data_IF_857318620261
#
_entry.id   IF_857318620261
#
_cell.length_a   1.000
_cell.length_b   1.000
_cell.length_c   1.000
_cell.angle_alpha   90.00
_cell.angle_beta   90.00
_cell.angle_gamma   90.00
#
_symmetry.space_group_name_H-M   'P 1'
#
loop_
_entity.id
_entity.type
_entity.pdbx_description
1 polymer ?
#
# COMPACT_ATOMS: atom_id res chain seq x y z
N UNK A 1 1.46 -27.25 -5.46
CA UNK A 1 1.42 -27.36 -4.09
C UNK A 1 0.22 -27.93 -3.86
N UNK A 2 -0.22 -29.10 -3.01
CA UNK A 2 -1.78 -29.81 -2.71
C UNK A 2 -2.04 -28.73 -1.40
N UNK A 3 -3.44 -28.67 -1.67
CA UNK A 3 -4.79 -27.75 -0.75
C UNK A 3 -5.52 -29.34 -0.34
N UNK A 4 -5.25 -29.53 1.38
CA UNK A 4 -6.50 -30.52 1.50
C UNK A 4 -7.25 -29.85 1.58
N UNK A 5 -8.71 -30.85 1.76
CA UNK A 5 -10.02 -30.43 2.19
C UNK A 5 -10.08 -29.60 3.37
N UNK A 6 -11.57 -28.77 4.03
CA UNK A 6 -11.43 -28.20 5.25
C UNK A 6 -13.02 -27.31 4.66
N UNK A 7 -13.32 -26.74 5.56
CA UNK A 7 -14.31 -25.64 6.19
C UNK A 7 -13.54 -24.18 5.76
N UNK A 8 -14.08 -23.58 5.05
CA UNK A 8 -14.30 -22.02 4.75
C UNK A 8 -15.20 -21.51 5.09
N UNK A 9 -14.64 -19.91 4.96
CA UNK A 9 -16.08 -19.05 5.63
C UNK A 9 -16.42 -17.99 4.05
N UNK A 10 -17.73 -18.32 3.42
CA UNK A 10 -18.20 -17.01 2.68
C UNK A 10 -17.44 -15.84 2.86
N UNK A 11 -16.94 -15.14 2.35
CA UNK A 11 -16.54 -13.67 2.79
C UNK A 11 -17.68 -12.81 2.67
N UNK A 12 -18.77 -12.96 1.99
CA UNK A 12 -19.98 -12.04 1.62
C UNK A 12 -21.11 -12.08 3.23
N UNK A 13 -21.10 -13.62 3.15
CA UNK A 13 -22.27 -14.08 3.96
C UNK A 13 -21.62 -14.48 5.59
N UNK A 14 -20.51 -14.93 5.69
CA UNK A 14 -20.10 -15.63 6.61
C UNK A 14 -20.40 -16.88 6.95
N UNK A 15 -21.22 -17.25 6.38
CA UNK A 15 -21.10 -18.79 6.56
C UNK A 15 -20.61 -19.81 6.09
N UNK A 16 -20.21 -21.06 6.91
CA UNK A 16 -19.30 -21.64 6.73
C UNK A 16 -19.56 -22.84 5.46
N UNK A 17 -18.26 -22.75 4.66
CA UNK A 17 -18.66 -23.45 3.27
C UNK A 17 -17.53 -24.66 2.98
N UNK A 18 -17.83 -25.53 2.74
CA UNK A 18 -17.18 -27.18 2.35
C UNK A 18 -15.76 -26.51 0.79
N UNK A 19 -14.88 -26.75 1.53
CA UNK A 19 -13.94 -26.34 0.23
C UNK A 19 -13.08 -27.77 -0.03
N UNK A 20 -13.02 -28.19 -1.03
CA UNK A 20 -12.63 -29.58 -1.61
C UNK A 20 -11.18 -29.56 -1.70
N UNK A 21 -10.36 -30.89 -1.41
CA UNK A 21 -8.94 -30.81 -1.59
C UNK A 21 -8.70 -30.68 -3.28
N UNK A 22 -7.52 -29.77 -3.42
CA UNK A 22 -7.06 -29.51 -4.51
C UNK A 22 -5.91 -28.82 -4.94
N UNK A 23 -5.12 -29.68 -6.13
CA UNK A 23 -3.61 -29.18 -6.59
C UNK A 23 -3.56 -27.78 -7.04
N UNK A 24 -3.12 -26.66 -6.95
CA UNK A 24 -3.18 -25.54 -7.36
C UNK A 24 -1.30 -25.13 -7.29
N UNK A 25 -1.35 -24.50 -8.99
CA UNK A 25 -0.02 -23.72 -9.49
C UNK A 25 0.63 -22.78 -8.29
N UNK A 26 1.87 -22.99 -8.10
CA UNK A 26 2.81 -22.00 -7.25
C UNK A 26 3.80 -21.75 -7.63
N UNK A 27 3.53 -20.08 -8.07
CA UNK A 27 4.93 -19.77 -8.53
C UNK A 27 6.16 -19.69 -7.63
N UNK A 28 7.19 -19.89 -8.49
CA UNK A 28 8.80 -19.97 -7.90
C UNK A 28 9.67 -18.93 -8.37
N UNK A 29 9.96 -17.87 -7.60
CA UNK A 29 10.82 -16.67 -8.69
C UNK A 29 11.99 -17.55 -8.53
N UNK A 30 12.70 -17.63 -10.27
CA UNK A 30 14.41 -18.14 -10.09
C UNK A 30 14.74 -16.92 -9.30
N UNK A 31 16.11 -17.20 -9.71
CA UNK A 31 17.37 -16.40 -9.01
C UNK A 31 17.66 -14.98 -9.65
N UNK A 32 17.47 -14.44 -10.92
CA UNK A 32 17.09 -13.57 -11.66
C UNK A 32 16.35 -12.66 -11.27
N UNK A 33 15.03 -13.29 -11.20
CA UNK A 33 14.01 -12.27 -10.91
C UNK A 33 14.02 -11.90 -9.91
N UNK A 34 14.64 -12.99 -8.31
CA UNK A 34 14.75 -12.28 -7.11
C UNK A 34 15.71 -11.21 -6.66
N UNK A 35 16.62 -11.35 -7.36
CA UNK A 35 18.16 -10.04 -7.34
C UNK A 35 17.03 -8.88 -8.51
N UNK A 36 16.39 -9.28 -9.23
CA UNK A 36 15.96 -7.80 -10.13
C UNK A 36 15.35 -7.48 -9.24
N UNK A 37 14.04 -8.13 -8.28
CA UNK A 37 13.36 -7.45 -7.96
C UNK A 37 13.74 -6.78 -6.38
N UNK A 38 15.14 -7.40 -5.86
CA UNK A 38 15.67 -7.08 -5.05
C UNK A 38 16.28 -5.67 -5.02
N UNK A 39 16.97 -5.48 -6.30
CA UNK A 39 17.82 -4.32 -6.77
C UNK A 39 17.22 -3.71 -7.11
N UNK A 40 16.21 -3.69 -7.62
CA UNK A 40 14.81 -2.63 -8.27
C UNK A 40 15.12 -1.61 -7.69
N UNK A 41 14.99 -0.42 -8.23
CA UNK A 41 14.41 1.05 -7.65
C UNK A 41 12.97 0.88 -7.45
N UNK A 42 12.99 1.32 -6.20
CA UNK A 42 11.23 1.21 -6.18
C UNK A 42 10.94 2.63 -6.50
N UNK A 43 10.56 3.18 -7.77
CA UNK A 43 10.07 3.91 -8.74
C UNK A 43 8.82 4.16 -7.56
N UNK A 44 9.06 4.51 -6.42
CA UNK A 44 7.87 5.46 -5.63
C UNK A 44 8.96 6.56 -5.64
N UNK A 45 8.66 7.41 -6.37
CA UNK A 45 9.21 8.78 -6.40
C UNK A 45 8.13 8.93 -5.37
N UNK A 46 9.20 9.10 -4.16
CA UNK A 46 8.83 10.04 -3.11
C UNK A 46 8.65 11.74 -3.00
N UNK A 47 7.65 11.82 -3.73
CA UNK A 47 7.54 13.74 -3.66
C UNK A 47 5.91 13.14 -2.45
N UNK A 48 6.18 13.66 -1.37
CA UNK A 48 5.42 14.62 -0.45
C UNK A 48 5.94 15.95 -0.11
N UNK A 49 6.58 16.88 -0.32
CA UNK A 49 6.38 18.21 0.20
C UNK A 49 6.16 19.16 -0.35
N UNK A 50 4.85 19.24 -0.67
CA UNK A 50 4.46 20.46 -0.89
C UNK A 50 4.76 21.61 0.19
N UNK A 51 5.95 22.44 0.33
CA UNK A 51 6.04 23.38 1.27
C UNK A 51 5.52 24.64 1.02
N UNK A 52 4.42 24.66 1.61
CA UNK A 52 3.49 26.50 1.74
C UNK A 52 4.38 26.66 2.45
N UNK A 53 4.98 27.92 1.60
CA UNK A 53 5.96 29.23 2.38
C UNK A 53 4.22 30.44 2.49
N UNK A 54 4.15 30.42 3.83
CA UNK A 54 3.54 31.25 4.87
C UNK A 54 4.37 32.51 4.47
N UNK A 55 3.98 33.21 3.31
CA UNK A 55 4.09 34.37 3.12
C UNK A 55 4.08 35.80 3.81
N UNK A 56 4.47 36.07 4.61
CA UNK A 56 4.65 37.42 5.60
C UNK A 56 4.79 37.97 4.91
N UNK A 57 4.62 39.35 4.78
CA UNK A 57 4.71 40.82 4.00
C UNK A 57 3.45 41.78 4.57
N UNK A 58 3.22 42.41 5.63
CA UNK A 58 3.95 43.58 6.02
C UNK A 58 2.94 44.88 5.36
N UNK A 59 2.10 45.74 6.35
CA UNK A 59 1.22 46.72 6.52
C UNK A 59 0.64 47.49 7.37
N UNK A 60 1.75 48.23 7.50
CA UNK A 60 0.94 49.35 8.98
C UNK A 60 0.42 50.27 9.11
N UNK A 61 -0.68 50.51 10.11
CA UNK A 61 -1.62 51.55 10.16
C UNK A 61 -1.89 51.30 12.02
N UNK A 62 -1.10 52.84 12.11
CA UNK A 62 -0.88 53.09 13.92
C UNK A 62 -2.14 53.44 14.77
N UNK A 63 -2.32 53.10 15.74
CA UNK A 63 -3.28 53.09 16.81
C UNK A 63 -3.19 54.95 17.06
N UNK A 64 -4.97 55.20 16.48
CA UNK A 64 -5.25 56.29 17.13
C UNK A 64 -5.91 55.98 18.59
N UNK A 65 -4.96 56.58 19.81
CA UNK A 65 -6.09 56.53 21.36
C UNK A 65 -6.22 57.94 20.92
N UNK A 66 -7.62 58.58 21.56
CA UNK A 66 -8.00 59.85 21.75
C UNK A 66 -8.60 59.41 23.35
#
# INVERSE_FOLDING_TARGET
RRRAARMGQNPQTLEPVPVPAKNIARFKAGRRMREAVKNAPLLIEKEPLVEVKASMVDGAAEPRGG
#
